data_IF_378355776293
#
_entry.id   IF_378355776293
#
_cell.length_a   1.000
_cell.length_b   1.000
_cell.length_c   1.000
_cell.angle_alpha   90.00
_cell.angle_beta   90.00
_cell.angle_gamma   90.00
#
_symmetry.space_group_name_H-M   'P 1'
#
loop_
_entity.id
_entity.type
_entity.pdbx_description
1 polymer ?
#
# COMPACT_ATOMS: atom_id res chain seq x y z
N UNK A 1 -4.81 -12.82 -32.63
CA UNK A 1 -4.72 -12.92 -31.25
C UNK A 1 -4.87 -11.66 -30.52
N UNK A 2 -4.80 -10.44 -31.31
CA UNK A 2 -5.89 -9.05 -30.76
C UNK A 2 -7.12 -9.24 -30.63
N UNK A 3 -7.69 -10.41 -31.28
CA UNK A 3 -8.99 -10.26 -30.93
C UNK A 3 -9.38 -10.94 -30.15
N UNK A 4 -8.51 -12.20 -29.88
CA UNK A 4 -8.48 -13.18 -28.80
C UNK A 4 -8.55 -12.65 -27.26
N UNK A 5 -7.55 -11.29 -27.39
CA UNK A 5 -7.52 -10.41 -25.89
C UNK A 5 -8.19 -9.83 -25.59
N UNK A 6 -9.03 -9.36 -26.57
CA UNK A 6 -10.60 -8.71 -26.47
C UNK A 6 -11.78 -8.92 -26.02
N UNK A 7 -11.34 -10.07 -26.81
CA UNK A 7 -12.76 -11.71 -26.14
C UNK A 7 -12.28 -11.86 -24.87
N UNK A 8 -11.48 -11.90 -24.42
CA UNK A 8 -10.53 -12.52 -22.92
C UNK A 8 -11.18 -11.29 -22.18
N UNK A 9 -11.19 -10.04 -22.36
CA UNK A 9 -11.12 -8.71 -21.84
C UNK A 9 -13.23 -8.81 -21.27
N UNK A 10 -13.67 -8.70 -22.65
CA UNK A 10 -15.13 -8.78 -22.77
C UNK A 10 -15.56 -9.69 -21.93
N UNK A 11 -15.36 -11.21 -22.01
CA UNK A 11 -15.83 -12.17 -20.73
C UNK A 11 -15.54 -11.77 -19.79
N UNK A 12 -14.56 -11.31 -19.47
CA UNK A 12 -14.14 -10.74 -17.83
C UNK A 12 -14.84 -9.97 -17.48
N UNK A 13 -15.35 -8.78 -18.31
CA UNK A 13 -15.84 -7.24 -17.56
C UNK A 13 -17.76 -7.94 -17.72
N UNK A 14 -17.64 -8.76 -18.68
CA UNK A 14 -19.06 -9.70 -18.76
C UNK A 14 -19.73 -10.86 -17.31
N UNK A 15 -18.44 -11.42 -16.84
CA UNK A 15 -18.35 -11.88 -15.39
C UNK A 15 -18.51 -11.27 -14.44
N UNK A 16 -17.78 -10.11 -14.49
CA UNK A 16 -17.87 -9.22 -13.34
C UNK A 16 -19.61 -8.05 -13.31
N UNK A 17 -19.55 -7.73 -14.18
CA UNK A 17 -21.12 -7.12 -14.45
C UNK A 17 -22.13 -8.41 -14.30
N UNK A 18 -22.53 -9.81 -14.35
CA UNK A 18 -23.04 -10.94 -13.27
C UNK A 18 -23.31 -10.44 -11.77
N UNK A 19 -21.90 -9.97 -11.63
CA UNK A 19 -21.93 -10.17 -10.24
C UNK A 19 -22.40 -8.86 -9.59
N UNK A 20 -22.52 -7.87 -10.56
CA UNK A 20 -23.44 -6.75 -10.01
C UNK A 20 -24.39 -6.74 -9.87
N UNK A 21 -25.00 -7.72 -10.83
CA UNK A 21 -26.75 -7.71 -11.54
C UNK A 21 -27.22 -8.56 -10.14
N UNK A 22 -26.37 -9.78 -9.60
CA UNK A 22 -26.71 -10.64 -8.80
C UNK A 22 -26.39 -10.28 -7.57
N UNK A 23 -26.15 -9.15 -6.99
CA UNK A 23 -25.70 -8.29 -5.84
C UNK A 23 -27.24 -7.23 -5.52
N UNK A 24 -28.35 -7.69 -4.62
CA UNK A 24 -29.26 -6.48 -4.36
C UNK A 24 -28.88 -5.77 -3.48
N UNK A 25 -27.94 -5.56 -2.81
CA UNK A 25 -27.08 -4.57 -1.99
C UNK A 25 -26.65 -3.84 -2.75
N UNK A 26 -26.56 -3.47 -3.99
CA UNK A 26 -25.79 -2.63 -5.14
C UNK A 26 -26.72 -2.12 -5.96
N UNK A 27 -26.14 -0.62 -6.18
CA UNK A 27 -26.82 -0.03 -7.53
C UNK A 27 -25.94 -0.67 -8.82
N UNK A 28 -26.77 -1.40 -9.22
CA UNK A 28 -25.65 -1.91 -10.59
C UNK A 28 -26.08 -1.12 -11.96
N UNK A 29 -27.02 -0.20 -11.92
CA UNK A 29 -27.64 0.48 -12.71
C UNK A 29 -26.11 1.89 -13.08
N UNK A 30 -25.53 2.36 -12.17
CA UNK A 30 -24.85 3.51 -12.06
C UNK A 30 -23.71 2.57 -11.80
N UNK A 31 -23.08 2.01 -11.47
CA UNK A 31 -21.93 1.35 -11.92
C UNK A 31 -21.37 0.66 -13.01
N UNK A 32 -22.69 0.29 -13.72
CA UNK A 32 -22.27 -0.50 -14.64
C UNK A 32 -22.77 0.39 -16.36
N UNK A 33 -23.59 1.40 -16.24
CA UNK A 33 -24.39 1.77 -17.04
C UNK A 33 -23.79 3.54 -17.30
N UNK A 34 -23.88 4.00 -16.21
CA UNK A 34 -22.87 5.68 -15.74
C UNK A 34 -21.67 6.23 -15.62
N UNK A 35 -20.85 4.98 -15.66
CA UNK A 35 -19.47 5.27 -14.91
C UNK A 35 -18.62 4.93 -15.69
N UNK A 36 -17.53 5.92 -16.27
CA UNK A 36 -16.71 5.72 -17.73
C UNK A 36 -15.70 5.18 -16.68
N UNK A 37 -14.90 4.00 -17.58
CA UNK A 37 -14.07 3.37 -17.37
C UNK A 37 -12.19 3.28 -17.85
N UNK A 38 -11.69 4.26 -17.79
CA UNK A 38 -10.53 4.58 -18.52
C UNK A 38 -9.34 3.55 -18.11
N UNK A 39 -8.87 2.92 -19.01
CA UNK A 39 -7.73 1.76 -18.94
C UNK A 39 -7.02 1.80 -17.61
N UNK A 40 -6.34 3.08 -17.01
CA UNK A 40 -5.43 3.15 -16.21
C UNK A 40 -6.40 3.59 -14.68
N UNK A 41 -7.74 2.91 -14.88
CA UNK A 41 -8.79 3.02 -13.57
C UNK A 41 -9.01 1.35 -13.56
N UNK A 42 -9.11 0.68 -14.71
CA UNK A 42 -9.37 -0.90 -14.77
C UNK A 42 -8.02 -1.72 -14.61
N UNK A 43 -6.82 -1.13 -14.21
CA UNK A 43 -5.61 -1.80 -14.38
C UNK A 43 -4.78 -1.78 -12.89
N UNK A 44 -4.36 -2.36 -12.71
CA UNK A 44 -2.90 -2.40 -11.62
C UNK A 44 -1.72 -2.01 -12.05
N UNK A 45 -1.36 -1.94 -13.31
CA UNK A 45 0.06 -1.57 -13.84
C UNK A 45 -0.61 -1.38 -14.96
N UNK A 46 0.17 -0.20 -15.50
CA UNK A 46 0.12 0.04 -16.83
C UNK A 46 1.10 0.32 -17.26
N UNK A 47 1.56 0.44 -18.84
CA UNK A 47 3.27 0.89 -19.07
C UNK A 47 2.43 1.15 -20.68
N UNK A 48 3.22 2.07 -21.08
CA UNK A 48 3.12 2.56 -22.21
C UNK A 48 4.64 2.30 -23.19
N UNK A 49 4.41 1.82 -24.23
CA UNK A 49 5.63 2.21 -25.22
C UNK A 49 5.88 3.54 -26.01
N UNK A 50 6.37 3.52 -25.83
CA UNK A 50 7.17 5.45 -26.67
C UNK A 50 7.63 4.81 -27.69
N UNK A 51 7.98 6.09 -28.85
CA UNK A 51 8.45 5.70 -29.90
C UNK A 51 8.68 4.86 -31.03
N UNK A 52 7.24 4.43 -31.29
CA UNK A 52 6.48 3.72 -31.85
C UNK A 52 7.35 3.19 -33.03
N UNK A 53 8.17 4.19 -33.71
CA UNK A 53 8.79 4.40 -34.97
C UNK A 53 10.11 3.09 -34.48
N UNK A 54 10.41 2.83 -33.02
CA UNK A 54 11.31 1.48 -32.97
C UNK A 54 10.93 -0.13 -33.19
N UNK A 55 9.53 -0.06 -33.35
CA UNK A 55 8.90 -1.23 -33.94
C UNK A 55 8.47 -1.39 -35.61
N UNK A 56 9.54 -0.48 -36.06
CA UNK A 56 9.44 -1.04 -37.52
C UNK A 56 11.14 -1.91 -37.37
N UNK A 57 11.73 -1.62 -37.01
CA UNK A 57 12.58 -2.44 -36.56
C UNK A 57 12.65 -4.13 -36.05
N UNK A 58 11.56 -3.68 -35.05
CA UNK A 58 10.98 -4.89 -34.84
C UNK A 58 10.35 -5.94 -35.61
N UNK A 59 9.98 -5.25 -35.94
CA UNK A 59 8.94 -6.06 -37.28
C UNK A 59 9.84 -6.91 -38.04
N UNK A 60 11.36 -6.35 -38.65
CA UNK A 60 12.17 -6.77 -39.47
C UNK A 60 12.87 -7.96 -38.46
N UNK A 61 13.40 -7.39 -37.25
CA UNK A 61 13.91 -8.83 -36.37
C UNK A 61 12.97 -10.26 -36.46
N UNK A 62 11.46 -9.46 -36.26
CA UNK A 62 10.82 -10.84 -36.12
C UNK A 62 10.05 -11.02 -37.76
N UNK A 63 10.50 -11.46 -38.74
CA UNK A 63 10.11 -11.15 -40.16
C UNK A 63 8.88 -11.01 -40.67
N UNK A 64 8.11 -9.98 -39.96
CA UNK A 64 6.78 -9.50 -40.42
C UNK A 64 6.70 -8.90 -41.44
N UNK A 65 7.56 -8.95 -42.34
CA UNK A 65 7.31 -8.11 -43.37
C UNK A 65 6.39 -7.66 -44.23
N UNK A 66 5.70 -9.50 -44.48
CA UNK A 66 4.57 -9.63 -45.26
C UNK A 66 3.16 -8.97 -44.71
N UNK A 67 3.09 -9.08 -43.35
CA UNK A 67 2.19 -9.11 -42.61
C UNK A 67 1.97 -7.05 -42.45
N UNK A 68 3.10 -6.68 -42.51
CA UNK A 68 3.56 -5.37 -42.44
C UNK A 68 2.70 -4.37 -43.94
N UNK A 69 2.87 -5.31 -44.95
CA UNK A 69 2.06 -4.90 -46.11
C UNK A 69 0.97 -4.97 -45.87
N UNK A 70 0.14 -6.15 -45.23
CA UNK A 70 -1.00 -6.54 -45.02
C UNK A 70 -1.85 -5.52 -44.54
N UNK A 71 -0.97 -5.01 -43.60
CA UNK A 71 -1.48 -3.96 -42.56
C UNK A 71 -1.09 -2.62 -42.79
N UNK A 72 -1.13 -1.85 -44.74
CA UNK A 72 -0.33 -1.23 -45.31
C UNK A 72 0.53 -0.62 -44.98
N UNK A 73 1.83 -0.61 -44.19
CA UNK A 73 2.83 -0.24 -43.06
C UNK A 73 2.60 0.16 -41.48
N UNK A 74 1.42 -0.31 -41.41
CA UNK A 74 0.65 -0.20 -39.71
C UNK A 74 1.90 -0.90 -39.16
N UNK A 75 2.84 -0.41 -38.49
CA UNK A 75 4.00 -1.12 -37.32
C UNK A 75 3.64 -1.55 -36.13
N UNK A 76 2.88 -1.01 -35.64
CA UNK A 76 2.10 -0.59 -34.59
C UNK A 76 0.69 -2.28 -34.36
N UNK A 77 0.04 -2.09 -35.46
CA UNK A 77 -0.89 -3.52 -35.90
C UNK A 77 -0.37 -4.59 -36.42
N UNK A 78 0.78 -4.48 -37.01
CA UNK A 78 1.61 -5.90 -37.52
C UNK A 78 2.42 -6.85 -35.91
N UNK A 79 3.01 -5.65 -34.94
CA UNK A 79 4.33 -6.31 -34.10
C UNK A 79 3.08 -6.43 -32.55
N UNK A 80 1.33 -5.94 -33.03
CA UNK A 80 1.21 -5.98 -31.38
C UNK A 80 0.20 -7.63 -31.34
N UNK A 81 -0.32 -8.30 -32.12
CA UNK A 81 -0.34 -9.78 -32.00
C UNK A 81 0.88 -10.45 -31.46
N UNK A 82 2.29 -9.99 -31.72
CA UNK A 82 3.16 -10.78 -30.99
C UNK A 82 3.42 -10.63 -29.79
N UNK A 83 3.65 -9.10 -29.81
CA UNK A 83 3.78 -8.36 -28.49
C UNK A 83 2.82 -9.40 -27.07
N UNK A 84 1.66 -9.25 -27.18
CA UNK A 84 0.31 -9.47 -26.48
C UNK A 84 0.80 -11.19 -25.97
N UNK A 85 1.26 -11.93 -27.26
CA UNK A 85 1.58 -13.56 -26.87
C UNK A 85 2.52 -13.85 -26.35
N UNK A 86 3.78 -12.73 -26.35
CA UNK A 86 4.84 -12.77 -25.72
C UNK A 86 4.52 -12.18 -24.39
N UNK A 87 3.89 -11.28 -23.96
CA UNK A 87 3.65 -10.80 -22.98
C UNK A 87 2.77 -11.24 -21.89
N UNK A 88 1.74 -12.41 -22.63
CA UNK A 88 0.68 -13.27 -22.19
C UNK A 88 1.48 -14.68 -21.63
N UNK A 89 2.39 -15.24 -22.08
CA UNK A 89 3.54 -16.31 -21.99
C UNK A 89 4.73 -15.82 -21.26
N UNK A 90 5.06 -14.84 -21.15
CA UNK A 90 5.95 -14.45 -19.65
C UNK A 90 5.45 -14.01 -18.76
N UNK A 91 4.52 -13.36 -18.42
CA UNK A 91 3.78 -12.97 -17.44
C UNK A 91 2.64 -13.95 -17.06
N UNK A 92 2.67 -15.09 -17.47
CA UNK A 92 1.87 -16.43 -17.39
C UNK A 92 0.67 -16.17 -16.13
N UNK A 93 0.67 -16.73 -15.15
CA UNK A 93 -0.16 -16.73 -13.93
C UNK A 93 -0.55 -15.57 -13.43
N UNK A 94 0.80 -14.68 -13.46
CA UNK A 94 0.58 -13.12 -12.61
C UNK A 94 -0.36 -12.06 -12.84
N UNK A 95 -1.03 -12.33 -13.55
CA UNK A 95 -1.79 -11.51 -14.81
C UNK A 95 -2.75 -12.57 -14.51
N UNK A 96 -4.05 -11.98 -14.38
CA UNK A 96 -5.89 -12.12 -14.78
C UNK A 96 -6.18 -11.76 -15.81
N UNK A 97 -5.64 -10.65 -16.47
CA UNK A 97 -5.70 -9.83 -17.53
C UNK A 97 -4.50 -9.05 -18.55
N UNK A 98 -4.23 -9.01 -19.42
CA UNK A 98 -3.59 -8.23 -20.67
C UNK A 98 -4.43 -7.12 -21.18
N UNK A 99 -4.57 -6.21 -21.06
CA UNK A 99 -5.66 -5.15 -22.21
C UNK A 99 -4.54 -4.45 -22.41
N UNK A 100 -4.83 -3.79 -23.84
CA UNK A 100 -4.30 -3.21 -24.05
C UNK A 100 -5.21 -1.75 -24.98
N UNK A 101 -4.85 -0.54 -25.38
CA UNK A 101 -5.02 0.76 -25.76
C UNK A 101 -4.85 1.13 -27.44
N UNK A 102 -5.28 0.93 -28.38
CA UNK A 102 -5.47 1.42 -29.86
C UNK A 102 -5.68 3.04 -29.42
N UNK A 103 -4.85 3.69 -29.98
CA UNK A 103 -5.21 5.76 -30.71
C UNK A 103 -6.43 5.03 -31.39
N UNK A 104 -7.53 5.85 -31.46
CA UNK A 104 -8.04 6.44 -32.85
C UNK A 104 -7.36 6.29 -34.22
N UNK A 105 -8.07 5.93 -34.85
CA UNK A 105 -7.35 6.47 -36.30
C UNK A 105 -7.21 7.91 -36.16
N UNK A 106 -5.98 8.06 -36.60
CA UNK A 106 -6.09 9.58 -37.23
C UNK A 106 -7.47 10.07 -38.21
N UNK A 107 -8.34 11.50 -38.23
CA UNK A 107 -9.14 11.84 -39.12
C UNK A 107 -8.22 12.77 -40.05
N UNK A 108 -8.02 13.08 -41.28
CA UNK A 108 -7.41 13.67 -42.60
C UNK A 108 -8.17 14.37 -43.50
N UNK A 109 -8.01 15.42 -43.84
CA UNK A 109 -8.37 16.00 -44.70
C UNK A 109 -8.12 15.36 -46.24
N UNK A 110 -9.09 15.07 -47.06
CA UNK A 110 -9.49 14.06 -48.15
C UNK A 110 -7.78 15.00 -49.11
N UNK A 111 -8.05 16.73 -49.16
CA UNK A 111 -7.02 17.00 -49.81
C UNK A 111 -5.46 16.70 -49.27
N UNK A 112 -5.29 16.30 -48.29
CA UNK A 112 -4.12 15.71 -47.34
C UNK A 112 -3.17 14.68 -47.61
N UNK A 113 -1.92 14.44 -47.35
CA UNK A 113 -1.51 13.16 -47.58
C UNK A 113 -2.07 12.42 -46.40
N UNK A 114 -2.13 11.09 -46.82
CA UNK A 114 -2.23 10.19 -45.38
C UNK A 114 -1.46 10.19 -44.39
N UNK A 115 -2.15 10.42 -42.91
CA UNK A 115 -0.88 10.27 -41.79
C UNK A 115 -0.14 9.57 -41.54
N UNK A 116 1.50 9.50 -41.44
CA UNK A 116 2.25 8.47 -41.13
C UNK A 116 2.21 8.26 -39.93
N UNK A 117 2.84 7.36 -39.85
CA UNK A 117 2.47 6.15 -38.58
C UNK A 117 2.87 6.59 -37.67
N UNK A 118 4.37 6.97 -38.23
CA UNK A 118 5.93 8.04 -36.98
C UNK A 118 5.17 8.91 -36.26
N UNK A 119 3.86 9.21 -36.32
CA UNK A 119 3.66 10.14 -35.52
C UNK A 119 2.60 9.64 -34.51
N UNK A 120 1.94 8.74 -34.56
CA UNK A 120 1.14 7.60 -33.77
C UNK A 120 1.60 8.22 -31.93
N UNK A 121 0.66 8.16 -31.19
CA UNK A 121 0.75 8.42 -29.53
C UNK A 121 1.21 7.53 -28.87
N UNK A 122 1.77 7.14 -27.57
CA UNK A 122 2.54 5.66 -27.07
C UNK A 122 1.43 4.93 -27.15
N UNK A 123 1.41 3.45 -27.17
CA UNK A 123 1.07 2.24 -27.34
C UNK A 123 0.84 1.72 -25.76
N UNK A 124 -0.77 1.98 -25.06
CA UNK A 124 -0.65 1.77 -23.91
C UNK A 124 -1.33 0.39 -23.56
N UNK A 125 -0.62 -0.36 -22.63
CA UNK A 125 -1.24 -1.51 -22.05
C UNK A 125 -1.39 -1.93 -20.61
N UNK A 126 -2.66 -2.52 -20.36
CA UNK A 126 -2.72 -2.78 -18.82
C UNK A 126 -2.94 -4.18 -18.02
N UNK A 127 -2.84 -4.50 -17.19
CA UNK A 127 -2.19 -5.28 -16.53
C UNK A 127 -3.03 -5.88 -15.20
N UNK A 128 -4.25 -6.60 -15.05
CA UNK A 128 -4.87 -7.13 -13.76
C UNK A 128 -3.59 -7.60 -13.30
N UNK A 129 -3.50 -7.66 -12.26
CA UNK A 129 -2.65 -8.68 -11.76
C UNK A 129 -3.28 -9.54 -10.59
N UNK A 130 -2.49 -10.94 -10.64
CA UNK A 130 -2.81 -11.42 -9.49
C UNK A 130 -1.94 -11.22 -8.00
N UNK A 131 -2.29 -10.66 -6.94
CA UNK A 131 -1.60 -10.46 -5.86
C UNK A 131 -0.64 -11.19 -5.56
N UNK A 132 -1.23 -12.35 -5.56
CA UNK A 132 -0.29 -13.66 -4.67
C UNK A 132 0.64 -14.11 -5.29
N UNK A 133 0.83 -14.21 -6.75
CA UNK A 133 2.23 -14.85 -7.65
C UNK A 133 2.82 -13.12 -8.46
N UNK A 134 1.86 -12.25 -8.40
CA UNK A 134 2.65 -10.81 -8.83
C UNK A 134 3.96 -10.43 -8.04
N UNK A 135 4.33 -10.47 -7.21
CA UNK A 135 5.43 -10.07 -6.25
C UNK A 135 6.83 -11.22 -6.46
N UNK A 136 6.46 -12.65 -6.73
CA UNK A 136 7.46 -13.68 -6.87
C UNK A 136 8.32 -13.27 -7.34
N UNK A 137 9.54 -13.30 -6.71
CA UNK A 137 11.14 -13.07 -7.30
C UNK A 137 11.53 -14.21 -8.19
N UNK A 138 10.44 -15.27 -8.12
CA UNK A 138 11.17 -16.50 -8.40
C UNK A 138 10.15 -17.10 -9.41
N UNK A 139 10.78 -17.12 -10.98
CA UNK A 139 10.30 -18.33 -12.07
C UNK A 139 10.07 -19.62 -12.31
N UNK A 140 9.42 -20.77 -11.49
CA UNK A 140 9.77 -22.03 -11.43
C UNK A 140 9.27 -22.55 -13.29
N UNK A 141 10.37 -22.86 -13.88
CA UNK A 141 10.51 -23.59 -15.61
C UNK A 141 9.83 -25.35 -15.12
N UNK A 142 10.00 -26.00 -15.95
CA UNK A 142 9.54 -27.07 -16.21
C UNK A 142 11.34 -27.73 -15.69
N UNK A 143 11.05 -29.22 -15.61
CA UNK A 143 12.21 -29.96 -15.64
C UNK A 143 13.02 -30.28 -16.52
N UNK A 144 14.76 -30.20 -16.07
CA UNK A 144 15.54 -29.97 -17.20
C UNK A 144 15.70 -30.88 -18.17
N UNK A 145 14.87 -31.78 -17.96
CA UNK A 145 15.37 -33.39 -19.07
C UNK A 145 14.03 -33.60 -19.85
N UNK A 146 12.79 -32.33 -19.68
CA UNK A 146 11.77 -31.85 -20.39
C UNK A 146 12.13 -31.24 -21.74
N UNK A 147 11.93 -31.67 -22.65
CA UNK A 147 11.32 -31.07 -24.01
C UNK A 147 10.62 -29.54 -23.84
N UNK A 148 10.06 -29.23 -22.80
CA UNK A 148 9.76 -27.74 -22.69
C UNK A 148 10.97 -26.89 -22.21
N UNK A 149 11.48 -27.46 -21.31
CA UNK A 149 13.19 -26.51 -21.18
C UNK A 149 14.04 -26.00 -22.03
N UNK A 150 13.67 -26.27 -23.20
CA UNK A 150 14.18 -25.71 -24.26
C UNK A 150 13.76 -24.33 -24.81
N UNK A 151 12.13 -24.43 -24.60
CA UNK A 151 11.12 -23.61 -24.98
C UNK A 151 11.31 -22.12 -23.79
N UNK A 152 11.54 -22.34 -22.67
CA UNK A 152 11.87 -21.84 -21.26
C UNK A 152 13.20 -21.02 -21.84
N UNK A 153 14.20 -21.86 -21.88
CA UNK A 153 15.30 -21.25 -21.95
C UNK A 153 15.59 -20.37 -23.55
N UNK A 154 14.77 -20.45 -24.48
CA UNK A 154 14.71 -20.04 -25.54
C UNK A 154 13.70 -18.10 -25.00
N UNK A 155 12.74 -18.37 -24.32
CA UNK A 155 11.68 -17.52 -23.73
C UNK A 155 13.02 -16.70 -23.06
N UNK A 156 13.45 -16.73 -21.90
CA UNK A 156 14.50 -16.22 -20.83
C UNK A 156 15.58 -15.76 -21.92
N UNK A 157 15.96 -16.55 -22.35
CA UNK A 157 17.55 -16.31 -22.74
C UNK A 157 18.48 -16.37 -21.57
N UNK A 158 19.48 -15.70 -21.46
CA UNK A 158 20.26 -15.42 -20.69
C UNK A 158 20.19 -15.17 -19.12
N UNK A 159 18.71 -15.56 -19.27
CA UNK A 159 18.07 -15.02 -17.73
C UNK A 159 17.58 -16.72 -17.18
N UNK A 160 17.61 -17.33 -17.51
CA UNK A 160 17.55 -19.04 -17.84
C UNK A 160 18.67 -19.72 -17.13
N UNK A 161 18.40 -20.42 -16.10
CA UNK A 161 19.75 -21.54 -14.91
C UNK A 161 18.82 -22.34 -14.71
N UNK A 162 19.40 -23.20 -14.23
CA UNK A 162 19.05 -24.71 -13.73
C UNK A 162 19.38 -24.68 -12.34
N UNK A 163 18.23 -24.78 -11.59
CA UNK A 163 18.11 -24.70 -9.88
C UNK A 163 18.00 -25.94 -9.61
N UNK A 164 18.34 -26.42 -8.19
CA UNK A 164 18.15 -27.25 -7.74
C UNK A 164 17.37 -26.96 -6.91
N UNK A 165 16.07 -27.60 -6.52
CA UNK A 165 14.77 -26.33 -5.25
C UNK A 165 14.95 -27.71 -3.95
N UNK A 166 14.28 -27.49 -2.78
CA UNK A 166 14.32 -28.07 -1.66
C UNK A 166 13.34 -29.48 -1.74
N UNK A 167 12.62 -29.62 -2.70
CA UNK A 167 12.11 -30.94 -3.29
C UNK A 167 13.04 -31.83 -3.92
N UNK A 168 14.18 -31.30 -4.05
CA UNK A 168 15.32 -32.39 -4.84
C UNK A 168 15.59 -32.02 -6.22
N UNK A 169 14.20 -31.35 -6.95
CA UNK A 169 14.03 -31.81 -8.45
C UNK A 169 14.65 -30.30 -9.07
N UNK A 170 15.69 -30.59 -9.95
CA UNK A 170 16.29 -29.69 -11.04
C UNK A 170 15.37 -29.47 -11.88
N UNK A 171 15.08 -28.07 -11.94
CA UNK A 171 14.06 -27.41 -13.00
C UNK A 171 14.86 -26.26 -13.48
N UNK A 172 13.97 -25.97 -14.83
CA UNK A 172 14.62 -24.55 -14.94
C UNK A 172 14.43 -23.52 -14.62
N UNK A 173 14.31 -22.39 -14.30
CA UNK A 173 14.21 -21.01 -12.99
C UNK A 173 14.89 -19.67 -13.73
N UNK A 174 13.96 -18.74 -13.18
CA UNK A 174 14.82 -17.59 -13.66
C UNK A 174 14.55 -16.93 -12.04
N UNK A 175 15.65 -15.89 -11.68
CA UNK A 175 15.34 -14.89 -10.55
C UNK A 175 15.21 -13.11 -10.80
N UNK A 176 14.22 -12.69 -10.28
CA UNK A 176 14.14 -11.62 -10.45
C UNK A 176 14.29 -10.90 -9.52
N UNK A 177 15.29 -9.50 -9.42
CA UNK A 177 15.70 -8.76 -8.77
C UNK A 177 14.33 -8.07 -7.60
N UNK A 178 14.52 -8.23 -6.17
CA UNK A 178 13.79 -7.59 -5.38
C UNK A 178 13.75 -8.51 -3.81
N UNK A 179 14.73 -7.46 -3.57
CA UNK A 179 15.18 -7.63 -1.62
C UNK A 179 13.64 -7.70 -0.86
N UNK A 180 13.22 -6.30 -1.01
CA UNK A 180 12.05 -5.86 -0.44
C UNK A 180 11.03 -5.96 -1.16
N UNK A 181 9.88 -5.92 -0.49
CA UNK A 181 8.40 -6.02 -1.04
C UNK A 181 8.27 -4.43 -1.81
N UNK A 182 8.63 -3.57 -1.67
CA UNK A 182 8.57 -2.55 -2.85
C UNK A 182 9.31 -2.67 -3.92
N UNK A 183 10.43 -3.38 -3.85
CA UNK A 183 11.31 -3.42 -5.00
C UNK A 183 10.48 -5.14 -6.12
N UNK A 184 10.09 -5.79 -5.18
CA UNK A 184 9.08 -6.97 -5.83
C UNK A 184 7.54 -6.84 -6.61
N UNK A 185 7.53 -5.86 -5.97
CA UNK A 185 6.15 -5.38 -7.29
C UNK A 185 6.54 -4.60 -7.94
N UNK A 186 7.78 -4.28 -8.40
CA UNK A 186 7.97 -4.20 -9.97
C UNK A 186 8.65 -5.25 -10.40
N UNK A 187 8.59 -6.26 -9.89
CA UNK A 187 9.04 -7.97 -10.88
C UNK A 187 8.18 -7.84 -11.85
N UNK A 188 6.62 -7.43 -12.53
CA UNK A 188 6.35 -7.36 -13.65
C UNK A 188 7.01 -6.27 -14.37
N UNK A 189 7.18 -5.27 -14.48
CA UNK A 189 7.96 -4.40 -14.88
C UNK A 189 9.53 -5.00 -15.61
N UNK A 190 10.33 -5.96 -14.45
CA UNK A 190 11.80 -6.36 -15.04
C UNK A 190 11.17 -7.47 -15.94
N UNK A 191 10.19 -8.08 -15.72
CA UNK A 191 9.77 -8.93 -16.83
C UNK A 191 9.37 -8.36 -18.38
N UNK A 192 9.11 -7.48 -18.16
CA UNK A 192 8.18 -7.12 -19.22
C UNK A 192 9.41 -6.31 -19.85
N UNK A 193 10.43 -5.73 -19.20
CA UNK A 193 11.18 -4.97 -20.04
C UNK A 193 12.61 -5.87 -20.59
N UNK A 194 12.55 -7.32 -19.92
CA UNK A 194 13.59 -8.03 -20.51
C UNK A 194 13.19 -8.51 -21.83
N UNK A 195 11.78 -9.10 -21.59
CA UNK A 195 11.14 -9.71 -23.08
C UNK A 195 11.04 -8.97 -24.18
N UNK A 196 10.54 -7.60 -23.88
CA UNK A 196 10.56 -6.95 -25.01
C UNK A 196 11.93 -6.50 -25.71
N UNK A 197 13.01 -6.54 -24.77
CA UNK A 197 14.24 -6.50 -25.05
C UNK A 197 14.75 -7.36 -25.76
N UNK A 198 14.73 -8.35 -25.54
CA UNK A 198 14.92 -9.68 -25.88
C UNK A 198 14.91 -10.07 -27.14
N UNK A 199 13.37 -10.02 -27.24
CA UNK A 199 12.56 -10.39 -28.58
C UNK A 199 12.11 -9.32 -29.34
N UNK A 200 12.00 -8.07 -29.28
CA UNK A 200 11.10 -7.20 -30.29
C UNK A 200 12.58 -6.25 -30.44
N UNK A 201 13.88 -6.35 -29.54
CA UNK A 201 14.44 -5.05 -29.53
C UNK A 201 13.98 -3.50 -29.13
N UNK A 202 13.18 -3.92 -28.59
CA UNK A 202 12.66 -2.20 -27.62
C UNK A 202 13.20 -2.11 -26.35
N UNK A 203 14.01 -0.64 -26.42
CA UNK A 203 14.72 -0.72 -25.27
C UNK A 203 14.26 -0.17 -24.26
N UNK A 204 14.60 -0.34 -22.85
CA UNK A 204 14.14 0.08 -21.67
C UNK A 204 13.20 1.63 -21.86
N UNK A 205 14.46 2.38 -22.23
CA UNK A 205 14.30 3.69 -22.45
C UNK A 205 12.83 4.09 -23.42
N UNK A 206 12.30 3.35 -24.17
CA UNK A 206 10.85 3.53 -25.16
C UNK A 206 9.75 2.66 -24.20
N UNK A 207 9.90 2.82 -22.85
CA UNK A 207 8.95 1.99 -22.40
C UNK A 207 8.89 3.27 -20.64
N UNK A 208 7.68 3.23 -20.66
CA UNK A 208 6.98 4.12 -19.25
C UNK A 208 5.97 2.99 -18.48
N UNK A 209 6.77 3.16 -17.73
CA UNK A 209 5.74 2.44 -16.09
C UNK A 209 5.48 2.77 -14.82
N UNK A 210 3.90 2.31 -14.97
CA UNK A 210 2.59 2.97 -13.74
C UNK A 210 2.41 1.96 -12.89
N UNK A 211 2.86 1.92 -11.84
CA UNK A 211 2.67 0.27 -10.54
C UNK A 211 3.11 1.00 -9.24
N UNK A 212 3.93 1.56 -9.47
CA UNK A 212 4.31 2.17 -7.69
C UNK A 212 4.72 3.76 -7.49
N UNK A 213 3.98 4.46 -8.37
CA UNK A 213 3.88 5.59 -8.14
C UNK A 213 3.85 6.35 -6.46
N UNK A 214 3.37 6.20 -5.62
CA UNK A 214 3.02 6.18 -4.42
C UNK A 214 4.23 5.97 -3.44
N UNK A 215 5.08 4.42 -3.94
CA UNK A 215 5.99 4.31 -3.30
C UNK A 215 7.30 5.33 -2.67
N UNK A 216 7.29 6.16 -3.54
CA UNK A 216 8.09 7.29 -3.38
C UNK A 216 8.15 7.96 -2.49
N UNK A 217 6.84 8.53 -1.83
CA UNK A 217 6.46 8.89 -0.80
C UNK A 217 6.82 8.33 0.18
N UNK A 218 6.69 7.12 0.14
CA UNK A 218 6.24 6.36 1.46
C UNK A 218 7.82 5.66 1.86
N UNK A 219 8.69 5.89 0.96
CA UNK A 219 10.02 4.73 0.85
C UNK A 219 10.94 5.26 2.04
N UNK A 220 11.07 4.21 2.57
CA UNK A 220 11.95 4.60 4.11
C UNK A 220 13.30 3.85 3.73
N UNK A 221 14.47 3.94 4.39
CA UNK A 221 15.87 3.15 4.62
C UNK A 221 16.82 3.52 3.63
N UNK A 222 17.81 4.09 3.58
CA UNK A 222 19.13 4.15 3.07
C UNK A 222 19.96 3.26 2.15
N UNK A 223 20.02 1.94 3.06
CA UNK A 223 20.61 0.78 2.11
C UNK A 223 19.61 0.19 1.46
N UNK A 224 18.47 -0.75 1.62
CA UNK A 224 17.72 -1.40 1.40
C UNK A 224 15.88 -0.61 1.67
N UNK A 225 15.52 -0.12 0.13
CA UNK A 225 14.21 0.78 0.04
C UNK A 225 12.99 -0.13 0.24
N UNK A 226 12.75 0.00 1.53
CA UNK A 226 10.87 -0.37 1.97
C UNK A 226 10.26 0.73 1.97
N UNK A 227 9.21 -0.39 2.48
CA UNK A 227 7.75 0.43 1.96
C UNK A 227 6.78 0.36 3.29
N UNK A 228 7.73 -0.10 4.56
CA UNK A 228 7.15 -0.43 5.85
C UNK A 228 6.55 -1.61 6.05
N UNK A 229 6.38 -2.32 5.28
CA UNK A 229 5.93 -4.08 5.03
C UNK A 229 6.65 -4.88 6.11
N UNK A 230 8.51 -4.68 5.66
CA UNK A 230 8.64 -5.74 6.57
C UNK A 230 9.34 -5.15 8.26
N UNK A 231 9.39 -3.68 8.39
CA UNK A 231 8.91 -3.58 10.16
C UNK A 231 7.48 -3.53 10.36
N UNK A 232 6.66 -3.16 9.73
CA UNK A 232 5.57 -3.85 10.50
C UNK A 232 5.69 -5.71 10.85
N UNK A 233 5.89 -6.29 9.67
CA UNK A 233 6.00 -7.98 10.36
C UNK A 233 6.73 -7.96 11.44
N UNK A 234 7.90 -7.46 11.38
CA UNK A 234 8.99 -7.55 13.04
C UNK A 234 8.01 -6.98 14.21
N UNK A 235 7.02 -6.00 13.93
CA UNK A 235 6.01 -5.54 15.01
C UNK A 235 5.49 -6.51 15.36
N UNK A 236 4.63 -6.82 14.05
CA UNK A 236 3.56 -8.27 14.80
C UNK A 236 4.21 -9.22 15.10
N UNK A 237 5.59 -9.83 14.65
CA UNK A 237 6.17 -10.80 15.56
C UNK A 237 6.51 -10.86 17.13
N UNK A 238 6.74 -9.36 16.91
CA UNK A 238 7.46 -9.08 18.05
C UNK A 238 6.00 -8.96 19.35
N UNK A 239 5.05 -8.42 19.13
CA UNK A 239 3.56 -8.25 19.75
C UNK A 239 3.09 -9.95 20.04
N UNK A 240 3.24 -10.74 18.92
CA UNK A 240 3.25 -12.40 19.18
C UNK A 240 3.34 -13.06 20.06
N UNK A 241 5.16 -12.90 20.39
CA UNK A 241 5.99 -13.32 21.24
C UNK A 241 5.35 -12.83 22.64
N UNK A 242 5.09 -11.31 22.89
CA UNK A 242 4.49 -11.02 23.90
C UNK A 242 3.09 -11.44 24.28
N UNK A 243 2.57 -11.39 23.28
CA UNK A 243 1.13 -11.80 23.78
C UNK A 243 1.47 -13.33 23.85
N UNK A 244 2.34 -14.34 23.88
CA UNK A 244 2.36 -15.64 24.41
C UNK A 244 2.46 -15.68 25.76
N UNK A 245 4.08 -14.97 26.32
CA UNK A 245 4.68 -14.31 27.68
C UNK A 245 3.22 -14.04 28.18
N UNK A 246 2.53 -12.77 28.03
CA UNK A 246 1.78 -12.28 28.76
C UNK A 246 0.47 -13.57 28.93
N UNK A 247 0.22 -14.31 28.25
CA UNK A 247 -0.98 -15.37 28.49
C UNK A 247 0.02 -16.49 29.48
N UNK A 248 1.46 -16.85 29.70
CA UNK A 248 1.62 -17.65 30.39
C UNK A 248 2.08 -17.29 31.86
N UNK A 249 1.89 -16.02 32.16
CA UNK A 249 2.22 -15.80 33.06
C UNK A 249 1.44 -15.95 34.23
N UNK A 250 2.35 -16.48 34.87
CA UNK A 250 1.45 -16.99 36.66
C UNK A 250 1.73 -16.25 37.95
N UNK A 251 1.05 -15.86 38.77
CA UNK A 251 1.13 -15.37 40.02
C UNK A 251 0.48 -13.86 40.05
N UNK A 252 -0.48 -13.36 38.78
CA UNK A 252 -1.24 -12.46 38.44
C UNK A 252 -2.45 -12.96 39.70
N UNK A 253 -3.17 -12.04 40.61
CA UNK A 253 -4.20 -11.79 41.23
C UNK A 253 -5.67 -12.27 40.43
N UNK A 254 -5.43 -11.96 38.61
CA UNK A 254 -6.88 -12.38 38.14
C UNK A 254 -5.99 -13.00 37.01
N UNK A 255 -6.14 -14.21 36.52
CA UNK A 255 -5.73 -14.35 35.10
C UNK A 255 -5.94 -13.34 33.66
N UNK A 256 -5.57 -13.30 32.78
CA UNK A 256 -5.28 -12.72 31.18
C UNK A 256 -5.94 -13.63 31.13
N UNK A 257 -7.22 -13.34 30.36
CA UNK A 257 -8.03 -14.06 29.51
C UNK A 257 -8.03 -13.40 27.75
N UNK A 258 -7.75 -12.34 27.74
CA UNK A 258 -6.92 -11.85 26.45
C UNK A 258 -6.37 -10.67 26.20
N UNK A 259 -4.79 -10.69 25.14
CA UNK A 259 -4.26 -9.51 24.36
C UNK A 259 -4.97 -9.79 23.83
N UNK A 260 -5.48 -8.23 23.38
CA UNK A 260 -5.59 -7.23 22.00
C UNK A 260 -4.66 -6.19 21.43
N UNK A 261 -4.39 -6.24 20.40
CA UNK A 261 -3.18 -5.10 19.49
C UNK A 261 -4.20 -4.08 19.41
N UNK A 262 -4.67 -2.98 19.55
CA UNK A 262 -4.85 -1.94 19.32
C UNK A 262 -4.22 -1.12 18.14
N UNK A 263 -2.77 -1.28 18.44
CA UNK A 263 -2.07 0.12 17.01
C UNK A 263 -2.17 -0.43 15.97
N UNK A 264 -2.22 1.13 15.19
CA UNK A 264 -2.52 0.78 13.72
C UNK A 264 -1.41 -0.16 13.11
N UNK A 265 -0.24 -0.33 13.53
CA UNK A 265 1.03 -1.19 12.50
C UNK A 265 0.35 -2.71 12.67
N UNK A 266 -0.17 -2.90 13.88
CA UNK A 266 -0.68 -3.98 13.99
C UNK A 266 -1.83 -5.07 13.11
N UNK A 267 -2.36 -4.01 12.09
CA UNK A 267 -3.21 -4.45 11.12
C UNK A 267 -2.67 -3.64 9.71
N UNK A 268 -1.32 -3.61 9.36
CA UNK A 268 -1.07 -2.75 8.66
C UNK A 268 -1.55 -1.46 8.44
N UNK A 269 -1.89 -0.81 9.02
CA UNK A 269 -2.12 0.81 8.65
C UNK A 269 -1.38 1.76 8.77
N UNK A 270 -0.60 1.57 9.63
CA UNK A 270 0.78 2.62 10.06
C UNK A 270 1.61 3.10 8.94
N UNK A 271 1.21 4.29 8.41
CA UNK A 271 2.31 4.62 7.03
C UNK A 271 3.38 4.48 7.56
N UNK A 272 4.05 4.75 8.37
CA UNK A 272 5.59 4.80 8.91
C UNK A 272 5.87 4.02 10.35
N UNK A 273 5.69 2.24 10.10
CA UNK A 273 6.02 1.92 11.39
C UNK A 273 7.30 1.72 12.50
N UNK A 274 6.80 1.76 13.35
CA UNK A 274 7.79 1.79 14.24
C UNK A 274 8.81 0.72 14.32
N UNK A 275 10.16 1.69 14.23
CA UNK A 275 11.72 0.87 13.75
C UNK A 275 12.57 0.78 15.26
N UNK A 276 12.57 -0.37 15.33
CA UNK A 276 13.80 -1.03 16.73
C UNK A 276 14.97 0.23 17.06
N UNK A 277 14.77 1.11 18.16
CA UNK A 277 15.33 2.08 18.28
C UNK A 277 16.65 1.77 19.69
N UNK A 278 17.96 1.56 19.32
CA UNK A 278 18.89 1.57 20.26
C UNK A 278 19.24 2.67 20.72
N UNK A 279 18.85 3.37 21.79
CA UNK A 279 19.26 4.67 22.44
C UNK A 279 20.71 4.28 22.67
N UNK A 280 21.81 5.41 22.47
CA UNK A 280 23.03 5.48 22.86
C UNK A 280 22.97 6.47 23.58
N UNK A 281 23.04 5.41 25.33
CA UNK A 281 22.71 6.76 26.64
C UNK A 281 24.03 7.25 26.53
N UNK A 282 25.18 7.09 25.94
CA UNK A 282 26.13 8.26 26.03
C UNK A 282 26.10 9.61 25.86
N UNK A 283 25.10 9.89 24.90
CA UNK A 283 24.60 11.04 24.18
C UNK A 283 23.59 11.96 25.58
N UNK A 284 23.35 11.17 26.48
CA UNK A 284 22.20 11.60 27.74
C UNK A 284 22.83 11.75 29.09
N UNK A 285 22.75 12.70 29.73
CA UNK A 285 22.72 13.06 31.33
C UNK A 285 21.25 12.55 31.82
N UNK A 286 21.59 12.43 32.98
CA UNK A 286 20.29 11.68 33.61
C UNK A 286 19.69 13.16 34.44
N UNK A 287 18.52 13.21 34.64
CA UNK A 287 18.30 14.45 36.01
C UNK A 287 18.32 13.74 37.19
N UNK A 288 18.61 13.95 38.24
CA UNK A 288 18.73 13.18 39.35
C UNK A 288 17.09 13.14 39.72
N UNK A 289 15.77 14.18 39.92
CA UNK A 289 14.92 14.51 40.25
C UNK A 289 13.92 13.41 39.49
N UNK A 290 13.65 13.94 38.07
CA UNK A 290 12.89 12.85 36.95
C UNK A 290 13.81 11.62 36.43
N UNK A 291 14.42 11.35 36.90
CA UNK A 291 15.50 10.49 35.68
C UNK A 291 14.87 10.39 34.33
N UNK A 292 14.70 11.35 34.02
CA UNK A 292 14.75 11.73 32.48
C UNK A 292 16.12 12.07 32.01
N UNK A 293 15.95 11.57 30.31
CA UNK A 293 17.46 11.93 29.59
C UNK A 293 17.48 13.03 29.04
N UNK A 294 18.23 14.19 29.28
CA UNK A 294 18.68 15.07 28.49
C UNK A 294 19.99 15.40 28.01
N UNK A 295 19.94 15.38 26.29
CA UNK A 295 20.50 15.45 25.58
C UNK A 295 22.03 16.49 26.03
N UNK A 296 23.04 15.73 26.16
CA UNK A 296 24.24 16.94 26.27
C UNK A 296 24.41 17.72 24.85
N UNK A 297 25.61 18.83 25.50
CA UNK A 297 25.59 20.01 24.54
C UNK A 297 26.53 19.05 23.52
N UNK A 298 25.88 19.50 22.15
CA UNK A 298 26.28 19.10 20.82
C UNK A 298 25.64 17.70 20.30
N UNK A 299 24.77 17.21 20.97
CA UNK A 299 24.34 15.64 20.88
C UNK A 299 22.71 15.65 20.54
N UNK A 300 22.29 15.29 19.81
CA UNK A 300 21.01 15.07 19.13
C UNK A 300 20.02 14.52 19.95
N UNK A 301 19.03 14.89 20.26
CA UNK A 301 17.77 15.37 20.76
C UNK A 301 17.15 13.22 20.40
N UNK A 302 16.45 12.98 21.88
CA UNK A 302 16.33 11.36 21.74
C UNK A 302 15.19 11.47 20.58
N UNK A 303 15.25 10.72 19.64
CA UNK A 303 14.43 10.14 18.65
C UNK A 303 12.75 9.45 19.17
N UNK A 304 12.10 10.12 19.00
CA UNK A 304 10.49 9.92 19.49
C UNK A 304 10.36 8.10 18.96
N UNK A 305 10.27 7.21 20.16
CA UNK A 305 9.41 6.06 19.94
C UNK A 305 8.19 6.25 19.94
N UNK A 306 7.87 5.50 18.72
CA UNK A 306 5.88 5.55 18.95
C UNK A 306 5.66 4.59 19.31
N UNK A 307 4.65 4.23 20.51
CA UNK A 307 4.59 3.37 21.31
C UNK A 307 3.47 2.77 20.79
N UNK A 308 3.48 1.17 20.71
CA UNK A 308 2.78 0.40 20.13
C UNK A 308 1.57 -0.47 21.56
N UNK A 309 0.02 0.31 21.49
CA UNK A 309 -0.81 0.18 22.26
C UNK A 309 -1.32 -1.08 22.05
N UNK A 310 -1.51 -2.25 23.31
CA UNK A 310 -1.81 -3.51 23.48
C UNK A 310 -2.85 -3.26 25.04
N UNK A 311 -4.08 -3.69 24.35
CA UNK A 311 -4.70 -4.39 25.74
C UNK A 311 -5.68 -5.65 26.20
N UNK A 312 -4.89 -5.96 27.31
CA UNK A 312 -4.84 -6.85 27.69
C UNK A 312 -6.35 -6.76 28.94
N UNK A 313 -6.90 -7.81 28.51
CA UNK A 313 -8.31 -8.33 29.26
C UNK A 313 -7.85 -9.42 30.31
N UNK A 314 -8.35 -9.02 31.44
CA UNK A 314 -8.08 -10.29 32.98
C UNK A 314 -9.75 -10.82 32.85
N UNK A 315 -9.55 -11.88 33.36
CA UNK A 315 -10.82 -12.59 33.66
C UNK A 315 -11.89 -11.70 34.59
N UNK A 316 -13.25 -12.14 34.80
CA UNK A 316 -14.33 -11.35 35.50
C UNK A 316 -14.10 -11.70 36.97
N UNK A 317 -14.31 -10.76 37.54
CA UNK A 317 -14.38 -10.39 39.07
C UNK A 317 -15.44 -9.34 39.43
N UNK A 318 -16.20 -9.69 40.72
CA UNK A 318 -17.15 -8.97 41.40
C UNK A 318 -16.26 -7.78 42.32
N UNK A 319 -15.48 -8.00 42.76
CA UNK A 319 -14.52 -7.71 43.48
C UNK A 319 -14.59 -5.71 42.99
N UNK A 320 -14.21 -5.45 41.73
CA UNK A 320 -13.90 -3.75 41.74
C UNK A 320 -15.02 -2.93 42.15
N UNK A 321 -14.00 -2.17 42.46
CA UNK A 321 -14.80 -0.84 43.55
C UNK A 321 -15.57 -0.01 42.42
N UNK A 322 -16.51 0.20 43.23
CA UNK A 322 -17.60 1.27 42.08
C UNK A 322 -17.36 2.57 41.90
N UNK A 323 -15.86 2.82 42.99
CA UNK A 323 -15.02 4.23 42.75
C UNK A 323 -14.16 4.48 41.52
N UNK A 324 -14.39 5.45 41.07
CA UNK A 324 -13.20 5.74 39.78
C UNK A 324 -11.99 5.98 40.25
N UNK A 325 -11.73 6.22 41.11
CA UNK A 325 -10.22 6.68 41.72
C UNK A 325 -9.99 5.22 42.33
N UNK A 326 -10.41 4.53 42.92
CA UNK A 326 -10.49 3.26 43.66
C UNK A 326 -9.77 2.48 42.30
N UNK A 327 -10.78 2.34 41.04
CA UNK A 327 -10.28 1.40 40.01
C UNK A 327 -9.33 1.55 39.42
N UNK A 328 -8.74 3.45 39.04
CA UNK A 328 -7.57 3.56 39.01
C UNK A 328 -6.30 2.76 39.55
N UNK A 329 -6.39 3.07 40.99
CA UNK A 329 -5.42 2.47 41.91
C UNK A 329 -4.97 1.29 41.80
N UNK A 330 -6.19 -0.08 41.94
CA UNK A 330 -6.54 -1.14 41.36
C UNK A 330 -5.60 -1.46 40.07
N UNK A 331 -6.28 -0.81 38.71
CA UNK A 331 -5.40 -1.07 37.46
C UNK A 331 -4.08 -0.56 38.19
N UNK A 332 -3.58 0.30 38.22
CA UNK A 332 -2.27 0.58 38.71
C UNK A 332 -1.59 -0.49 39.31
N UNK A 333 -2.27 -1.17 40.50
CA UNK A 333 -1.44 -2.36 40.98
C UNK A 333 -1.41 -3.61 40.16
N UNK A 334 -2.32 -3.60 39.72
CA UNK A 334 -2.06 -4.67 38.24
C UNK A 334 -0.94 -4.51 37.29
N UNK A 335 -0.59 -3.33 36.86
CA UNK A 335 -0.07 -2.83 36.33
C UNK A 335 1.75 -3.41 36.94
N UNK A 336 2.01 -2.90 38.33
CA UNK A 336 3.10 -3.02 38.71
C UNK A 336 3.22 -4.57 39.16
N UNK A 337 2.83 -5.13 39.23
CA UNK A 337 2.80 -6.72 39.56
C UNK A 337 2.74 -7.56 38.22
N UNK A 338 2.20 -7.10 36.62
CA UNK A 338 2.42 -7.51 35.93
C UNK A 338 4.08 -6.85 35.38
N UNK A 339 4.55 -5.58 35.92
CA UNK A 339 6.37 -5.03 35.33
C UNK A 339 6.77 -5.66 35.75
N UNK A 340 6.39 -6.18 37.28
CA UNK A 340 7.21 -6.95 38.22
C UNK A 340 7.59 -8.19 37.94
N UNK A 341 6.25 -9.05 37.52
CA UNK A 341 6.92 -10.02 36.61
C UNK A 341 7.37 -10.48 35.50
N UNK A 342 6.79 -9.76 34.71
CA UNK A 342 8.00 -9.26 33.58
C UNK A 342 9.28 -9.10 33.24
N UNK A 343 9.88 -8.42 34.18
CA UNK A 343 11.04 -8.40 34.75
C UNK A 343 11.46 -9.42 35.22
N UNK A 344 11.01 -9.90 36.42
CA UNK A 344 11.25 -11.58 36.86
C UNK A 344 11.18 -12.71 35.72
N UNK A 345 10.60 -13.28 34.53
CA UNK A 345 10.46 -14.34 34.42
C UNK A 345 11.28 -13.93 32.92
N UNK A 346 11.04 -12.54 32.37
CA UNK A 346 11.64 -12.24 30.95
C UNK A 346 12.89 -11.12 30.78
N UNK A 347 12.97 -10.91 32.27
CA UNK A 347 14.11 -9.51 31.97
C UNK A 347 13.60 -8.35 31.17
N UNK A 348 12.39 -8.02 31.22
CA UNK A 348 12.06 -6.84 30.38
C UNK A 348 11.42 -5.66 31.48
N UNK A 349 12.43 -4.25 30.64
CA UNK A 349 12.50 -2.96 31.40
C UNK A 349 10.96 -2.45 31.10
N UNK A 350 10.33 -2.59 32.32
CA UNK A 350 9.00 -1.99 32.46
C UNK A 350 8.66 -0.76 33.23
N UNK A 351 7.69 -0.12 33.11
CA UNK A 351 7.74 1.13 33.61
C UNK A 351 6.18 1.62 33.78
N UNK A 352 5.38 0.91 35.17
CA UNK A 352 4.36 0.98 35.41
C UNK A 352 3.85 2.23 35.82
N UNK A 353 2.61 2.83 35.34
CA UNK A 353 1.92 4.04 35.11
C UNK A 353 0.49 4.15 35.52
N UNK A 354 -0.45 4.85 36.15
CA UNK A 354 -1.45 4.82 36.55
C UNK A 354 -2.29 4.48 35.50
N UNK A 355 -2.14 4.72 34.29
CA UNK A 355 -3.43 4.41 33.04
C UNK A 355 -2.67 3.17 32.02
N UNK A 356 -1.38 3.14 32.21
CA UNK A 356 -0.86 1.49 31.63
C UNK A 356 0.47 1.07 31.68
N UNK A 357 0.57 0.12 31.33
CA UNK A 357 2.36 -0.38 31.38
C UNK A 357 3.10 0.12 30.47
N UNK A 358 4.13 0.95 30.58
CA UNK A 358 5.43 0.63 29.07
C UNK A 358 6.18 -0.77 29.68
N UNK A 359 6.36 -1.48 28.47
CA UNK A 359 6.85 -2.47 28.62
C UNK A 359 8.18 -2.64 27.46
N UNK A 360 9.28 -2.25 27.85
CA UNK A 360 10.52 -1.88 26.81
C UNK A 360 10.83 -3.55 25.93
N UNK A 361 10.77 -3.99 24.85
CA UNK A 361 11.34 -5.19 24.22
C UNK A 361 11.43 -5.30 22.92
N UNK A 362 13.32 -5.60 22.41
CA UNK A 362 13.98 -5.71 21.43
C UNK A 362 13.52 -4.58 20.82
N UNK A 363 13.84 -3.40 21.88
CA UNK A 363 13.62 -2.09 21.48
C UNK A 363 12.59 -1.08 20.96
N UNK A 364 11.59 -2.07 21.23
CA UNK A 364 10.09 -1.32 20.98
C UNK A 364 9.81 -1.12 22.36
N UNK A 365 8.83 0.39 22.13
CA UNK A 365 8.01 0.48 23.71
C UNK A 365 6.50 -0.17 23.24
N UNK A 366 5.95 -0.79 24.08
CA UNK A 366 4.76 -1.61 24.20
C UNK A 366 3.74 -0.88 25.47
N UNK A 367 2.57 -0.20 25.14
CA UNK A 367 2.05 0.36 26.31
C UNK A 367 0.45 -0.98 26.56
N UNK A 368 0.65 -1.61 27.29
CA UNK A 368 0.05 -2.18 28.25
C UNK A 368 -1.45 -1.77 28.60
N UNK A 369 -2.70 -1.39 28.47
CA UNK A 369 -3.65 -1.27 29.04
C UNK A 369 -4.56 -2.23 29.49
N UNK A 370 -4.88 -2.12 31.07
CA UNK A 370 -5.91 -3.32 31.62
C UNK A 370 -7.20 -3.08 31.86
N UNK A 371 -7.95 -2.70 31.14
CA UNK A 371 -9.48 -2.00 30.87
C UNK A 371 -10.47 -2.47 31.94
N UNK A 372 -11.30 -1.82 32.49
CA UNK A 372 -12.46 -2.59 33.19
C UNK A 372 -13.69 -3.10 32.30
N UNK A 373 -14.31 -4.06 32.73
CA UNK A 373 -15.55 -4.55 31.80
C UNK A 373 -16.35 -3.59 31.41
N UNK A 374 -16.83 -2.49 32.59
CA UNK A 374 -17.81 -1.61 31.94
C UNK A 374 -17.51 -0.71 31.22
N UNK A 375 -16.03 -0.38 31.37
CA UNK A 375 -15.00 1.14 30.79
C UNK A 375 -14.91 0.49 29.34
N UNK A 376 -14.96 -0.91 29.26
CA UNK A 376 -14.79 -1.07 27.66
C UNK A 376 -15.85 -1.55 26.51
N UNK A 377 -17.32 -1.39 27.90
CA UNK A 377 -18.52 -1.39 27.22
C UNK A 377 -18.79 -0.23 26.63
N UNK A 378 -18.72 0.77 26.93
CA UNK A 378 -18.99 2.04 27.33
C UNK A 378 -18.13 3.07 26.24
N UNK A 379 -17.10 2.40 25.96
CA UNK A 379 -16.13 3.02 25.14
C UNK A 379 -16.16 2.40 23.48
N UNK A 380 -17.00 1.41 23.68
CA UNK A 380 -17.65 0.25 22.49
C UNK A 380 -18.96 1.65 22.01
N UNK A 381 -19.65 1.43 23.32
CA UNK A 381 -20.98 2.75 23.12
C UNK A 381 -20.91 3.87 22.89
N UNK A 382 -19.72 4.68 23.01
CA UNK A 382 -19.37 5.97 22.89
C UNK A 382 -18.69 6.15 21.42
N UNK A 383 -18.30 5.27 20.54
CA UNK A 383 -17.97 5.16 19.43
C UNK A 383 -19.33 5.80 18.36
N UNK A 384 -19.32 6.61 17.21
CA UNK A 384 -20.65 6.78 16.85
C UNK A 384 -21.03 5.36 16.03
N UNK A 385 -22.13 4.82 16.27
CA UNK A 385 -22.85 3.57 15.39
C UNK A 385 -22.47 4.18 13.90
N UNK A 386 -21.34 3.42 13.24
CA UNK A 386 -21.72 3.48 11.97
C UNK A 386 -23.02 1.98 11.66
N UNK A 387 -24.19 2.29 11.75
CA UNK A 387 -25.29 2.08 11.12
C UNK A 387 -25.90 2.69 10.20
N UNK A 388 -26.23 2.50 8.94
CA UNK A 388 -27.61 3.01 8.10
C UNK A 388 -28.44 2.13 9.02
N UNK A 389 -29.73 2.61 9.45
CA UNK A 389 -30.53 2.48 9.70
C UNK A 389 -31.88 3.25 9.95
N UNK A 390 -32.20 3.27 8.63
CA UNK A 390 -33.59 3.76 8.81
C UNK A 390 -34.27 4.34 10.09
N UNK A 391 -34.28 5.20 11.04
CA UNK A 391 -35.21 6.00 11.89
C UNK A 391 -36.17 6.94 11.22
N UNK A 392 -37.68 6.31 10.67
CA UNK A 392 -38.77 7.39 10.39
C UNK A 392 -38.80 8.40 11.63
N UNK A 393 -38.74 9.17 11.01
CA UNK A 393 -38.64 10.36 11.86
C UNK A 393 -40.17 11.07 11.22
N UNK A 394 -41.03 11.11 11.94
CA UNK A 394 -42.43 11.52 12.04
C UNK A 394 -42.46 13.50 11.67
N UNK A 395 -42.77 13.30 10.62
CA UNK A 395 -42.96 15.01 10.16
C UNK A 395 -44.17 15.88 10.94
N UNK A 396 -43.82 16.73 11.79
CA UNK A 396 -44.99 17.56 11.30
C UNK A 396 -44.80 18.61 10.77
N UNK A 397 -45.72 19.44 9.63
CA UNK A 397 -44.99 20.28 8.71
C UNK A 397 -44.54 21.30 9.17
N UNK A 398 -43.57 22.40 8.66
CA UNK A 398 -44.03 23.44 7.92
C UNK A 398 -42.92 24.12 7.19
N UNK A 399 -43.52 24.41 6.45
CA UNK A 399 -42.85 25.29 5.10
C UNK A 399 -42.01 26.53 5.26
N UNK A 400 -40.92 26.86 4.56
CA UNK A 400 -40.51 27.88 3.87
C UNK A 400 -39.11 28.06 3.48
N UNK A 401 -39.09 28.32 2.20
CA UNK A 401 -38.07 28.50 1.11
C UNK A 401 -37.22 29.44 1.21
N UNK A 402 -36.17 29.57 1.44
CA UNK A 402 -35.30 30.58 0.50
C UNK A 402 -34.01 30.39 0.02
N UNK A 403 -33.59 30.43 -0.66
CA UNK A 403 -31.95 30.77 -1.57
C UNK A 403 -31.51 32.31 -0.79
N UNK A 404 -29.90 31.44 -0.99
CA UNK A 404 -28.90 32.82 -1.74
C UNK A 404 -27.89 31.97 -1.13
N UNK A 405 -26.32 31.94 -1.95
CA UNK A 405 -25.55 32.80 -2.43
C UNK A 405 -24.65 32.99 -2.08
N UNK A 406 -23.37 32.66 -1.69
CA UNK A 406 -21.89 32.90 -0.92
C UNK A 406 -21.32 33.59 -2.00
N UNK A 407 -21.47 35.76 -1.31
CA UNK A 407 -20.43 36.25 -1.85
C UNK A 407 -19.42 36.26 -1.21
N UNK A 408 -18.15 36.41 -1.86
CA UNK A 408 -16.68 36.03 -1.46
C UNK A 408 -16.16 37.67 -0.90
N UNK A 409 -15.15 37.77 0.27
CA UNK A 409 -14.39 38.93 0.23
C UNK A 409 -14.12 39.26 1.89
N UNK A 410 -13.71 40.47 1.72
CA UNK A 410 -11.97 39.80 2.59
C UNK A 410 -11.43 40.46 3.89
N UNK A 411 -10.27 39.94 4.35
CA UNK A 411 -9.20 39.89 5.47
C UNK A 411 -9.16 41.80 5.79
N UNK A 412 -8.81 42.02 6.65
CA UNK A 412 -7.85 42.96 7.20
C UNK A 412 -7.17 43.03 8.76
N UNK A 413 -5.88 43.84 8.49
CA UNK A 413 -4.97 43.69 9.12
C UNK A 413 -4.39 44.69 10.16
N UNK A 414 -3.16 44.52 11.27
CA UNK A 414 -2.92 45.41 11.70
C UNK A 414 -2.95 45.51 13.24
N UNK A 415 -1.95 45.54 14.41
CA UNK A 415 -0.83 46.30 14.98
C UNK A 415 -0.38 45.40 16.68
N UNK A 416 0.82 45.78 16.50
CA UNK A 416 1.99 45.43 17.53
C UNK A 416 1.19 46.21 18.88
N UNK A 417 1.56 45.50 19.98
CA UNK A 417 2.42 46.07 21.58
C UNK A 417 2.63 44.77 22.31
N UNK A 418 3.82 45.51 22.90
CA UNK A 418 4.75 44.21 23.90
C UNK A 418 4.08 44.16 25.22
N UNK A 419 4.21 43.01 25.93
CA UNK A 419 4.83 42.59 27.11
C UNK A 419 4.20 41.26 27.85
N UNK A 420 5.15 40.24 28.14
CA UNK A 420 5.20 38.88 28.06
C UNK A 420 4.76 38.32 29.79
N UNK A 421 4.70 37.14 29.98
CA UNK A 421 4.67 35.59 29.50
C UNK A 421 3.10 35.06 29.50
N UNK A 422 3.52 33.71 28.62
CA UNK A 422 3.56 32.62 29.03
C UNK A 422 3.41 31.54 27.85
N UNK A 423 4.01 30.03 28.48
CA UNK A 423 4.74 29.58 27.22
C UNK A 423 3.64 28.49 27.03
N UNK A 424 3.04 28.79 26.03
CA UNK A 424 2.06 27.52 25.19
C UNK A 424 3.10 26.63 24.24
N UNK A 425 3.43 25.71 24.73
CA UNK A 425 3.82 24.41 23.68
C UNK A 425 3.03 24.10 23.32
N UNK A 426 2.29 24.29 22.14
CA UNK A 426 1.62 23.68 20.81
C UNK A 426 2.04 22.32 20.53
N UNK A 427 1.59 21.45 21.36
CA UNK A 427 1.44 19.69 20.67
C UNK A 427 0.69 19.83 19.26
N UNK A 428 1.09 18.71 18.55
CA UNK A 428 0.82 18.71 17.00
C UNK A 428 1.09 18.94 16.17
N UNK A 429 2.60 19.26 15.38
CA UNK A 429 2.68 19.36 14.10
C UNK A 429 2.52 18.48 12.97
N UNK A 430 1.41 16.95 13.42
CA UNK A 430 1.09 15.87 12.09
C UNK A 430 0.23 15.97 11.99
N UNK A 431 -1.18 16.81 12.64
CA UNK A 431 -2.69 16.92 11.87
C UNK A 431 -2.79 17.81 10.96
N UNK A 432 -2.17 18.87 10.45
CA UNK A 432 -2.01 19.79 9.28
C UNK A 432 -1.35 19.26 8.22
N UNK A 433 -0.55 18.27 7.83
CA UNK A 433 -0.18 17.55 6.93
C UNK A 433 -0.80 16.31 6.40
N UNK A 434 -1.61 15.96 7.18
CA UNK A 434 -3.03 14.59 7.07
C UNK A 434 -3.78 15.26 6.17
N UNK A 435 -4.26 16.41 6.61
CA UNK A 435 -5.50 17.26 5.67
C UNK A 435 -5.37 17.62 4.98
N UNK A 436 -3.45 17.80 4.17
CA UNK A 436 -3.33 18.45 2.85
C UNK A 436 -3.51 17.55 1.95
N UNK A 437 -2.88 16.14 2.89
CA UNK A 437 -2.79 15.05 2.03
C UNK A 437 -4.42 14.42 1.26
N UNK A 438 -5.05 14.00 2.55
CA UNK A 438 -6.28 13.84 1.80
C UNK A 438 -7.13 14.62 1.26
N UNK A 439 -6.60 16.11 0.87
CA UNK A 439 -7.56 16.93 0.03
C UNK A 439 -7.10 16.58 -1.29
N UNK A 440 -5.77 16.90 -1.45
CA UNK A 440 -4.94 16.57 -2.31
C UNK A 440 -5.85 14.77 -3.29
N UNK A 441 -5.96 14.01 -2.48
CA UNK A 441 -6.51 12.83 -3.37
C UNK A 441 -7.52 12.86 -3.99
N UNK A 442 -8.62 13.77 -3.06
CA UNK A 442 -10.03 13.75 -3.81
C UNK A 442 -10.06 15.43 -4.63
N UNK A 443 -9.34 16.09 -4.81
CA UNK A 443 -9.34 17.59 -6.20
C UNK A 443 -8.72 17.28 -6.85
N UNK A 444 -7.47 16.19 -7.86
CA UNK A 444 -6.69 16.07 -9.06
C UNK A 444 -8.03 16.48 -10.31
N UNK A 445 -8.67 17.56 -10.45
CA UNK A 445 -8.48 17.53 -11.42
C UNK A 445 -7.75 18.00 -12.49
N UNK A 446 -7.01 17.22 -13.51
CA UNK A 446 -6.12 17.75 -14.23
C UNK A 446 -6.17 19.16 -14.95
N UNK A 447 -5.78 20.61 -14.48
CA UNK A 447 -5.35 21.37 -15.45
C UNK A 447 -4.64 20.90 -16.84
N UNK A 448 -5.01 20.87 -17.48
CA UNK A 448 -4.53 21.18 -19.18
C UNK A 448 -3.68 22.64 -19.37
N UNK A 449 -2.13 22.23 -19.13
CA UNK A 449 -1.42 23.61 -19.83
C UNK A 449 -1.17 23.87 -20.81
N UNK A 450 -1.98 24.35 -21.88
CA UNK A 450 -1.26 24.47 -23.07
C UNK A 450 -0.14 25.15 -23.02
N UNK A 451 0.92 24.98 -24.16
CA UNK A 451 2.14 25.84 -23.93
C UNK A 451 1.88 26.90 -24.96
N UNK A 452 1.94 28.32 -24.20
CA UNK A 452 2.02 29.41 -24.94
C UNK A 452 3.49 29.69 -25.10
N UNK A 453 3.94 29.93 -26.83
CA UNK A 453 5.35 30.16 -26.88
C UNK A 453 5.58 31.36 -26.82
N UNK A 454 7.20 31.62 -26.54
CA UNK A 454 8.12 32.52 -26.54
C UNK A 454 8.77 32.41 -27.69
#
# INVERSE_FOLDING_TARGET
LTTFISLFQLQHEASVSMQFWDNPTVDGFHSLLMTSKPMIRTSDHVFQLCELVKLQSSCKKLNLLSELMDHSGNYVQTALPFLLSLLQQGLGQRILLLTHSLSPDPEWSVDSEAPKHKAQPPLSFGLLLRPELAISVLERGPPADSPKAAEFRRLWGSRSELRRFQDGAITEAVVWEGESICQKRLVPKQIITHLLQLHADIPPSSLRYVGAMVDDVIRTGSEVSSTGEEESLQVVQSYDDLSRKLWRLEGLPLSITAVQGAHPVLRYTQVFPPVPLKLDYSFFEREKTSRSLIPKEDKPCPAYITPITVICHMEGSGKWPHDRLAIRHIRTAFHICLGELLKKHHNYTCRPCPTHLDVWKVFYLVCVDVPHLWASFVSFICSPPLTGGTTHWWSTSTTSSQASTLTRLPFPSVSHKQSPPDLLLFTHPTYFNILLVCIAVSTLTLIVVHPCHV
#
